data_IF_135813338813
#
_entry.id   IF_135813338813
#
_cell.length_a   1.000
_cell.length_b   1.000
_cell.length_c   1.000
_cell.angle_alpha   90.00
_cell.angle_beta   90.00
_cell.angle_gamma   90.00
#
_symmetry.space_group_name_H-M   'P 1'
#
loop_
_entity.id
_entity.type
_entity.pdbx_description
1 polymer ?
#
# COMPACT_ATOMS: atom_id res chain seq x y z
N UNK A 1 -25.13 4.08 -16.42
CA UNK A 1 -24.46 3.34 -16.58
C UNK A 1 -24.36 2.44 -14.71
N UNK A 2 -24.95 1.25 -15.12
CA UNK A 2 -24.71 0.79 -13.84
C UNK A 2 -23.71 0.33 -13.48
N UNK A 3 -22.79 0.24 -12.08
CA UNK A 3 -21.50 -0.27 -11.96
C UNK A 3 -21.36 -1.85 -12.14
N UNK A 4 -20.24 -1.86 -13.24
CA UNK A 4 -20.26 -3.27 -13.23
C UNK A 4 -19.65 -4.23 -12.46
N UNK A 5 -20.21 -5.36 -11.42
CA UNK A 5 -19.51 -5.82 -10.53
C UNK A 5 -18.71 -6.69 -10.85
N UNK A 6 -17.40 -6.25 -10.03
CA UNK A 6 -16.52 -6.72 -10.67
C UNK A 6 -16.62 -8.47 -9.79
N UNK A 7 -16.62 -9.50 -10.63
CA UNK A 7 -16.62 -10.98 -10.15
C UNK A 7 -15.74 -11.17 -8.80
N UNK A 8 -15.83 -11.93 -8.29
CA UNK A 8 -15.45 -12.26 -6.79
C UNK A 8 -14.40 -13.22 -7.62
N UNK A 9 -12.85 -12.64 -7.08
CA UNK A 9 -12.10 -13.02 -7.40
C UNK A 9 -11.72 -14.59 -6.68
N UNK A 10 -11.40 -15.79 -7.96
CA UNK A 10 -11.42 -17.01 -7.17
C UNK A 10 -10.28 -17.18 -6.17
N UNK A 11 -10.82 -17.69 -4.78
CA UNK A 11 -10.28 -17.78 -3.94
C UNK A 11 -8.68 -18.85 -3.66
N UNK A 12 -7.29 -18.25 -3.51
CA UNK A 12 -6.27 -18.96 -4.02
C UNK A 12 -5.83 -19.83 -2.86
N UNK A 13 -5.73 -21.42 -3.21
CA UNK A 13 -5.53 -22.48 -1.80
C UNK A 13 -4.28 -21.83 -0.93
N UNK A 14 -4.51 -21.75 0.27
CA UNK A 14 -3.68 -21.59 1.77
C UNK A 14 -1.81 -21.96 1.17
N UNK A 15 -1.91 -23.23 0.56
CA UNK A 15 -0.35 -23.59 -0.10
C UNK A 15 0.13 -22.89 -1.24
N UNK A 16 -0.78 -22.66 -1.80
CA UNK A 16 -0.05 -21.63 -3.04
C UNK A 16 0.03 -20.56 -2.88
N UNK A 17 -0.70 -19.66 -1.55
CA UNK A 17 -0.41 -18.44 -0.79
C UNK A 17 1.07 -18.34 -0.07
N UNK A 18 1.52 -19.16 -0.16
CA UNK A 18 2.58 -19.54 0.51
C UNK A 18 3.98 -19.28 -0.23
N UNK A 19 3.55 -20.16 -0.85
CA UNK A 19 4.77 -20.20 -1.97
C UNK A 19 4.83 -18.87 -3.27
N UNK A 20 3.39 -18.39 -3.57
CA UNK A 20 3.38 -17.06 -4.20
C UNK A 20 4.39 -16.43 -3.56
N UNK A 21 4.13 -15.76 -1.99
CA UNK A 21 4.65 -14.83 -0.94
C UNK A 21 5.70 -15.01 -1.03
N UNK A 22 6.55 -16.43 -0.84
CA UNK A 22 7.89 -16.61 -0.85
C UNK A 22 8.61 -16.43 -2.13
N UNK A 23 7.97 -16.27 -3.31
CA UNK A 23 8.55 -15.90 -4.57
C UNK A 23 8.26 -14.57 -5.18
N UNK A 24 7.38 -13.91 -4.55
CA UNK A 24 6.66 -12.64 -4.67
C UNK A 24 8.17 -11.67 -4.00
N UNK A 25 8.45 -12.03 -2.19
CA UNK A 25 9.11 -11.44 -1.46
C UNK A 25 10.72 -11.55 -2.50
N UNK A 26 11.38 -12.93 -2.93
CA UNK A 26 12.33 -12.99 -3.23
C UNK A 26 12.96 -12.66 -4.54
N UNK A 27 11.25 -11.52 -5.45
CA UNK A 27 11.50 -11.05 -6.38
C UNK A 27 11.83 -9.69 -6.03
N UNK A 28 11.04 -8.58 -5.14
CA UNK A 28 11.43 -7.40 -4.83
C UNK A 28 12.34 -7.32 -4.02
N UNK A 29 12.99 -8.22 -3.27
CA UNK A 29 14.41 -8.56 -2.65
C UNK A 29 15.50 -7.97 -3.70
N UNK A 30 15.25 -9.36 -4.19
CA UNK A 30 16.44 -9.26 -5.68
C UNK A 30 16.46 -7.77 -6.40
N UNK A 31 15.44 -7.56 -6.75
CA UNK A 31 15.26 -6.35 -7.09
C UNK A 31 15.73 -4.88 -6.44
N UNK A 32 15.22 -4.87 -5.33
CA UNK A 32 16.14 -3.65 -4.62
C UNK A 32 17.52 -3.51 -4.04
N UNK A 33 18.07 -4.86 -3.98
CA UNK A 33 19.58 -4.87 -4.15
C UNK A 33 20.08 -4.73 -5.48
N UNK A 34 19.33 -5.13 -6.51
CA UNK A 34 19.89 -5.51 -7.76
C UNK A 34 19.88 -3.82 -8.22
N UNK A 35 18.93 -3.03 -7.65
CA UNK A 35 19.18 -1.79 -7.81
C UNK A 35 20.18 -0.90 -6.94
N UNK A 36 20.02 -1.17 -5.58
CA UNK A 36 20.30 -0.14 -4.83
C UNK A 36 22.08 -0.58 -4.63
N UNK A 37 22.44 -1.77 -5.00
CA UNK A 37 24.09 -2.00 -5.07
C UNK A 37 24.69 -1.74 -6.09
N UNK A 38 24.16 -1.60 -7.16
CA UNK A 38 24.96 -0.75 -8.41
C UNK A 38 24.68 0.66 -7.86
N UNK A 39 23.47 1.14 -7.59
CA UNK A 39 23.98 2.66 -7.78
C UNK A 39 24.43 3.45 -6.72
N UNK A 40 24.87 2.33 -5.40
CA UNK A 40 25.23 3.01 -4.02
C UNK A 40 26.79 2.86 -4.93
N UNK A 41 27.47 2.07 -5.54
CA UNK A 41 28.48 1.36 -5.59
C UNK A 41 29.31 2.36 -6.91
N UNK A 42 28.32 2.65 -7.97
CA UNK A 42 28.60 3.93 -8.88
C UNK A 42 28.61 5.43 -8.27
N UNK A 43 27.72 5.76 -7.45
CA UNK A 43 27.48 6.78 -6.46
C UNK A 43 29.04 7.34 -6.02
N UNK A 44 29.63 6.38 -5.47
CA UNK A 44 30.75 6.48 -4.57
C UNK A 44 31.98 6.18 -5.37
N UNK A 45 32.06 5.90 -6.41
CA UNK A 45 33.44 5.56 -6.96
C UNK A 45 33.36 7.09 -7.95
N UNK A 46 31.96 7.39 -8.82
CA UNK A 46 32.07 7.66 -10.17
C UNK A 46 32.01 9.40 -9.79
N UNK A 47 30.98 9.77 -8.80
CA UNK A 47 30.27 10.91 -8.67
C UNK A 47 30.91 11.32 -6.82
N UNK A 48 30.82 12.81 -7.14
CA UNK A 48 31.09 13.46 -5.90
C UNK A 48 30.49 13.42 -5.17
N UNK A 49 30.64 12.89 -4.03
CA UNK A 49 29.89 12.52 -2.41
C UNK A 49 29.38 13.59 -2.06
N UNK A 50 28.52 13.94 -1.87
CA UNK A 50 27.71 15.35 -1.48
C UNK A 50 26.54 14.91 -0.12
N UNK A 51 26.59 15.76 1.22
CA UNK A 51 26.11 14.91 2.33
C UNK A 51 24.64 15.09 2.05
N UNK A 52 23.75 15.80 1.20
CA UNK A 52 22.56 15.45 0.18
C UNK A 52 22.36 13.97 -0.04
N UNK A 53 23.10 13.82 -1.06
CA UNK A 53 23.59 12.19 -1.58
C UNK A 53 23.82 11.06 -0.94
N UNK A 54 24.02 11.48 0.23
CA UNK A 54 24.25 10.70 1.28
C UNK A 54 23.29 9.90 2.02
N UNK A 55 22.22 11.29 2.64
CA UNK A 55 21.03 11.48 3.37
C UNK A 55 19.85 10.48 2.23
N UNK A 56 19.99 10.77 0.96
CA UNK A 56 19.16 10.33 0.52
C UNK A 56 19.27 8.79 -0.13
N UNK A 57 20.40 8.77 -0.13
CA UNK A 57 20.64 7.14 -0.51
C UNK A 57 20.65 6.47 1.00
N UNK A 58 20.45 6.70 2.15
CA UNK A 58 20.66 6.45 3.54
C UNK A 58 18.81 6.06 3.10
N UNK A 59 17.85 7.00 3.35
CA UNK A 59 16.72 6.86 3.11
C UNK A 59 15.93 6.15 2.56
N UNK A 60 16.92 5.84 1.04
CA UNK A 60 16.63 4.99 -0.15
C UNK A 60 16.33 3.59 0.62
N UNK A 61 17.66 3.60 1.59
CA UNK A 61 17.63 2.30 1.50
C UNK A 61 16.46 1.81 3.30
N UNK A 62 16.52 2.90 4.00
CA UNK A 62 15.50 2.56 4.95
C UNK A 62 14.14 2.25 4.49
N UNK A 63 13.85 3.16 3.30
CA UNK A 63 12.45 2.94 2.39
C UNK A 63 12.48 1.12 2.36
N UNK A 64 13.70 1.19 1.55
CA UNK A 64 13.28 -0.44 0.48
C UNK A 64 13.80 -1.47 2.43
N UNK A 65 14.64 -1.42 2.58
CA UNK A 65 14.41 -2.28 4.12
C UNK A 65 13.05 -2.78 4.82
N UNK A 66 12.39 -1.17 5.38
CA UNK A 66 11.39 -1.14 5.92
C UNK A 66 9.94 -1.84 5.21
N UNK A 67 9.80 -1.49 4.10
CA UNK A 67 8.95 -2.45 3.07
C UNK A 67 9.15 -3.70 3.02
N UNK A 68 10.75 -4.07 2.25
CA UNK A 68 10.37 -4.95 2.73
C UNK A 68 10.51 -5.95 3.83
N UNK A 69 10.39 -5.54 5.05
CA UNK A 69 9.94 -6.36 6.28
C UNK A 69 8.83 -6.19 6.83
N UNK A 70 7.91 -5.35 5.71
CA UNK A 70 6.75 -5.33 6.22
C UNK A 70 5.78 -6.02 5.44
N UNK A 71 6.43 -6.43 4.41
CA UNK A 71 5.82 -7.22 3.65
C UNK A 71 5.99 -8.67 3.65
N UNK A 72 7.48 -9.12 4.40
CA UNK A 72 7.71 -10.60 4.81
C UNK A 72 6.78 -10.80 6.54
N UNK A 73 6.78 -9.38 6.93
CA UNK A 73 6.12 -9.89 8.35
C UNK A 73 4.16 -10.21 8.04
N UNK A 74 3.77 -9.27 6.74
CA UNK A 74 2.17 -9.92 6.49
C UNK A 74 2.06 -10.91 6.19
N UNK A 75 3.10 -11.39 5.19
CA UNK A 75 3.47 -12.54 4.50
C UNK A 75 3.34 -13.97 5.49
N UNK A 76 3.84 -14.08 6.57
CA UNK A 76 4.28 -14.98 7.49
C UNK A 76 3.24 -15.98 7.88
N UNK A 77 3.23 -17.42 7.03
CA UNK A 77 2.80 -18.71 7.03
C UNK A 77 2.88 -19.13 9.03
N UNK A 78 1.88 -19.56 9.18
CA UNK A 78 2.17 -20.21 10.66
C UNK A 78 1.61 -21.55 10.10
N UNK A 79 2.39 -22.47 11.23
CA UNK A 79 2.25 -24.15 11.12
C UNK A 79 2.10 -24.59 12.32
N UNK A 80 1.54 -26.15 12.43
CA UNK A 80 1.38 -26.49 13.75
C UNK A 80 2.53 -27.13 14.19
N UNK A 81 2.26 -27.91 15.29
CA UNK A 81 3.69 -28.55 15.81
C UNK A 81 3.80 -29.94 14.93
N UNK A 82 2.94 -30.30 14.27
CA UNK A 82 2.76 -31.41 13.12
C UNK A 82 2.98 -31.40 12.10
N UNK A 83 3.45 -29.82 11.44
CA UNK A 83 3.97 -29.44 10.46
C UNK A 83 2.67 -28.95 9.26
N UNK A 84 1.59 -29.26 9.58
CA UNK A 84 0.02 -28.62 9.22
C UNK A 84 -0.04 -27.43 8.93
N UNK A 85 -0.22 -26.73 7.60
CA UNK A 85 -0.10 -25.02 7.57
C UNK A 85 -1.50 -24.70 8.08
N UNK A 86 -1.57 -23.72 9.11
CA UNK A 86 -2.15 -23.37 9.84
C UNK A 86 -3.08 -21.98 9.60
N UNK A 87 -2.25 -21.22 9.03
CA UNK A 87 -2.01 -19.82 8.64
C UNK A 87 -1.53 -19.34 7.42
N UNK A 88 -1.93 -19.39 5.91
CA UNK A 88 -0.61 -18.92 5.03
C UNK A 88 -0.43 -17.42 5.23
N UNK A 89 -0.49 -16.71 6.17
CA UNK A 89 -0.48 -15.54 6.16
C UNK A 89 -1.33 -14.57 4.96
N UNK A 90 -1.34 -12.88 5.01
CA UNK A 90 -1.50 -12.11 4.13
C UNK A 90 -1.29 -12.71 2.30
N UNK A 91 -1.87 -13.02 1.79
CA UNK A 91 -1.62 -12.87 0.25
C UNK A 91 -1.22 -11.42 -0.31
N UNK A 92 0.25 -11.77 -0.52
CA UNK A 92 0.73 -9.96 -0.92
C UNK A 92 0.19 -9.59 -2.37
N UNK A 93 -0.36 -10.74 -3.23
CA UNK A 93 -0.51 -10.72 -4.68
C UNK A 93 -1.96 -10.50 -4.96
N UNK A 94 -3.06 -9.85 -3.83
CA UNK A 94 -4.29 -10.35 -3.38
C UNK A 94 -4.48 -8.61 -4.46
N UNK A 95 -5.23 -8.62 -5.30
CA UNK A 95 -5.63 -7.22 -5.90
C UNK A 95 -6.29 -6.20 -5.21
N UNK A 96 -6.39 -4.85 -4.91
CA UNK A 96 -6.44 -3.89 -3.96
C UNK A 96 -5.65 -4.06 -2.52
N UNK A 97 -5.17 -5.06 -2.19
CA UNK A 97 -4.60 -5.13 -1.09
C UNK A 97 -3.46 -4.10 -0.49
N UNK A 98 -3.02 -4.39 0.35
CA UNK A 98 -1.88 -2.64 1.44
C UNK A 98 -0.79 -3.34 0.70
N UNK A 99 -0.62 -4.83 0.48
CA UNK A 99 0.56 -5.17 -0.13
C UNK A 99 0.71 -4.40 -1.51
N UNK A 100 0.14 -4.26 -2.18
CA UNK A 100 0.14 -3.16 -3.77
C UNK A 100 0.57 -2.41 -3.68
N UNK A 101 0.43 -1.88 -2.72
CA UNK A 101 1.05 -0.07 -2.42
C UNK A 101 2.68 0.16 -2.11
N UNK A 102 2.76 -0.83 -1.13
CA UNK A 102 4.07 -1.30 -0.60
C UNK A 102 5.11 -1.66 -1.61
N UNK A 103 4.53 -2.78 -2.53
CA UNK A 103 5.27 -2.89 -4.02
C UNK A 103 5.77 -1.96 -4.92
N UNK A 104 4.41 -0.65 -4.76
CA UNK A 104 4.43 0.26 -5.64
C UNK A 104 5.89 1.14 -5.42
N UNK A 105 5.19 0.80 -3.46
CA UNK A 105 7.20 1.86 -2.96
C UNK A 105 8.40 1.21 -3.14
N UNK A 106 8.73 0.32 -3.60
CA UNK A 106 9.87 -0.46 -3.51
C UNK A 106 10.13 -0.45 -4.91
N UNK A 107 8.89 -0.25 -6.08
CA UNK A 107 9.69 -0.27 -7.37
C UNK A 107 9.86 1.08 -7.60
N UNK A 108 8.96 2.55 -6.74
CA UNK A 108 9.46 3.72 -6.90
C UNK A 108 10.72 3.90 -6.24
N UNK A 109 11.00 3.76 -5.37
CA UNK A 109 11.93 3.93 -4.78
C UNK A 109 13.83 3.40 -5.39
N UNK A 110 13.82 1.89 -5.97
CA UNK A 110 14.19 1.26 -6.81
C UNK A 110 14.58 2.43 -7.97
N UNK A 111 13.61 2.72 -8.94
CA UNK A 111 13.82 3.14 -10.17
C UNK A 111 14.51 4.87 -9.71
N UNK A 112 14.16 5.38 -8.52
CA UNK A 112 14.85 6.64 -7.73
C UNK A 112 16.05 6.43 -7.82
N UNK A 113 16.60 5.44 -7.10
CA UNK A 113 18.09 4.90 -7.08
C UNK A 113 18.89 5.28 -8.85
N UNK A 114 18.06 4.59 -9.63
CA UNK A 114 18.84 4.04 -10.72
C UNK A 114 18.33 5.24 -11.60
N UNK A 115 17.68 6.70 -11.23
CA UNK A 115 17.43 7.57 -12.22
C UNK A 115 18.41 9.08 -11.26
N UNK A 116 18.45 8.98 -10.16
CA UNK A 116 19.30 9.54 -9.41
C UNK A 116 21.08 9.94 -9.66
N UNK A 117 21.21 8.72 -10.58
CA UNK A 117 22.62 8.37 -11.05
C UNK A 117 22.35 9.28 -12.09
N UNK A 118 21.70 9.96 -13.01
CA UNK A 118 21.51 10.54 -14.02
C UNK A 118 21.84 12.20 -13.83
N UNK A 119 20.61 12.07 -12.73
CA UNK A 119 20.42 13.50 -12.27
C UNK A 119 19.89 13.66 -10.71
N UNK A 120 20.12 14.53 -9.82
CA UNK A 120 19.94 14.85 -8.69
C UNK A 120 18.76 15.22 -8.39
N UNK A 121 17.80 15.68 -9.65
CA UNK A 121 16.75 16.15 -9.55
C UNK A 121 15.80 14.54 -9.42
N UNK A 122 15.79 13.98 -10.05
CA UNK A 122 14.90 12.55 -9.65
C UNK A 122 15.39 12.37 -8.35
N UNK A 123 15.72 12.93 -7.40
CA UNK A 123 15.52 12.41 -6.07
C UNK A 123 14.06 12.81 -5.12
N UNK A 124 13.56 13.85 -5.98
CA UNK A 124 11.88 14.05 -5.86
C UNK A 124 10.86 13.47 -6.15
N UNK A 125 11.65 12.32 -7.21
CA UNK A 125 10.04 11.17 -7.37
C UNK A 125 10.17 10.66 -5.76
N UNK A 126 11.11 10.54 -5.63
CA UNK A 126 10.39 9.89 -3.88
C UNK A 126 9.16 10.48 -3.35
N UNK A 127 8.83 12.12 -3.49
CA UNK A 127 7.83 13.03 -2.90
C UNK A 127 6.24 12.01 -3.80
N UNK A 128 6.71 11.74 -4.47
CA UNK A 128 4.99 10.65 -4.47
C UNK A 128 4.62 9.58 -3.93
N UNK A 129 5.79 9.30 -2.94
CA UNK A 129 5.38 8.26 -2.17
C UNK A 129 4.42 8.49 -1.08
N UNK A 130 4.96 9.84 -0.20
CA UNK A 130 4.48 10.86 0.85
C UNK A 130 2.55 11.54 -0.08
N UNK A 131 2.85 11.69 -0.72
CA UNK A 131 1.80 12.36 -1.95
C UNK A 131 0.45 11.00 -1.68
N UNK A 132 0.90 10.10 -1.93
CA UNK A 132 0.28 8.87 -2.26
C UNK A 132 -0.47 8.44 -1.14
N UNK A 133 -0.06 8.89 -0.17
CA UNK A 133 0.19 7.98 1.19
C UNK A 133 -0.92 9.41 1.72
N UNK A 134 -0.69 10.25 1.34
CA UNK A 134 -2.05 11.33 1.56
C UNK A 134 -3.08 11.18 0.85
N UNK A 135 -3.10 11.29 -0.14
CA UNK A 135 -4.16 11.07 -1.00
C UNK A 135 -4.91 10.02 -0.31
N UNK A 136 -4.57 8.69 -0.58
CA UNK A 136 -5.13 7.39 0.59
C UNK A 136 -5.34 7.64 1.38
N UNK A 137 -4.84 8.07 2.74
CA UNK A 137 -5.62 8.81 3.74
C UNK A 137 -6.92 10.07 3.44
N UNK A 138 -6.61 10.63 2.84
CA UNK A 138 -8.24 11.15 2.68
C UNK A 138 -9.06 10.97 2.41
N UNK A 139 -9.15 9.80 0.98
CA UNK A 139 -10.26 8.99 0.89
C UNK A 139 -10.89 8.22 1.72
N UNK A 140 -9.99 7.16 2.79
CA UNK A 140 -10.23 6.47 3.84
C UNK A 140 -10.52 6.84 4.82
N UNK A 141 -9.80 7.83 5.49
CA UNK A 141 -10.07 8.35 6.79
C UNK A 141 -10.35 9.48 7.07
N UNK A 142 -9.49 10.75 6.09
CA UNK A 142 -10.34 12.10 6.43
C UNK A 142 -11.51 13.04 5.88
N UNK A 143 -11.99 12.44 4.55
CA UNK A 143 -13.16 12.65 4.15
C UNK A 143 -14.50 11.49 4.65
N UNK A 144 -14.22 10.41 4.91
CA UNK A 144 -15.72 9.44 5.76
C UNK A 144 -15.45 10.54 7.17
N UNK A 145 -14.17 10.43 8.04
CA UNK A 145 -14.67 11.29 9.52
C UNK A 145 -14.99 12.82 9.24
N UNK A 146 -15.10 13.77 8.00
CA UNK A 146 -15.83 14.50 8.06
C UNK A 146 -16.77 14.72 7.54
N UNK A 147 -17.23 13.86 6.75
CA UNK A 147 -18.27 13.40 6.50
C UNK A 147 -19.70 12.55 7.36
N UNK A 148 -19.21 12.35 8.24
CA UNK A 148 -20.06 11.75 9.54
C UNK A 148 -20.10 13.03 10.63
N UNK A 149 -19.19 13.55 10.42
CA UNK A 149 -19.14 14.35 11.93
C UNK A 149 -20.43 15.97 11.01
N UNK A 150 -20.09 16.17 9.65
CA UNK A 150 -21.13 17.21 9.09
C UNK A 150 -22.63 16.75 9.16
N UNK A 151 -22.70 15.55 9.04
CA UNK A 151 -24.49 14.46 9.17
C UNK A 151 -24.23 14.75 10.62
N UNK A 152 -23.95 14.84 11.46
CA UNK A 152 -23.68 14.60 12.88
C UNK A 152 -24.24 16.16 13.18
N UNK A 153 -23.82 16.70 12.71
CA UNK A 153 -23.72 18.70 13.14
C UNK A 153 -24.74 19.38 12.13
N UNK A 154 -25.64 18.78 11.12
CA UNK A 154 -26.46 19.08 10.09
C UNK A 154 -27.73 18.54 10.78
N UNK A 155 -28.48 19.33 11.67
CA UNK A 155 -29.74 19.25 12.43
C UNK A 155 -30.35 18.18 12.73
N UNK A 156 -31.04 17.82 13.45
CA UNK A 156 -31.81 16.27 14.06
C UNK A 156 -33.00 16.35 13.30
N UNK A 157 -33.93 17.96 13.31
CA UNK A 157 -34.84 18.25 12.61
C UNK A 157 -35.04 17.66 11.19
N UNK A 158 -33.86 17.85 10.65
CA UNK A 158 -34.62 17.03 8.70
C UNK A 158 -34.76 15.57 9.12
N UNK A 159 -34.13 14.95 9.65
CA UNK A 159 -34.72 13.41 10.35
C UNK A 159 -35.80 12.99 10.53
N UNK A 160 -36.14 13.98 11.46
CA UNK A 160 -37.51 13.70 11.60
C UNK A 160 -38.83 13.56 10.82
N UNK A 161 -38.75 15.06 10.09
CA UNK A 161 -39.30 15.58 8.95
C UNK A 161 -39.66 14.76 7.97
N UNK A 162 -38.34 13.87 7.63
CA UNK A 162 -38.07 12.97 6.37
C UNK A 162 -38.35 11.24 7.15
N UNK A 163 -38.66 11.07 8.62
CA UNK A 163 -38.91 9.98 8.94
C UNK A 163 -40.26 9.97 9.21
N UNK A 164 -40.89 11.10 9.47
CA UNK A 164 -42.44 11.64 9.77
C UNK A 164 -42.83 11.26 8.15
N UNK A 165 -42.16 11.26 6.98
CA UNK A 165 -42.91 11.56 5.50
C UNK A 165 -42.64 9.58 5.37
N UNK A 166 -41.38 9.29 5.78
CA UNK A 166 -41.90 7.89 5.31
C UNK A 166 -42.99 7.00 6.39
N UNK A 167 -42.88 6.99 7.13
CA UNK A 167 -44.14 6.68 7.98
C UNK A 167 -45.40 7.02 8.00
N UNK A 168 -45.90 8.02 7.28
CA UNK A 168 -47.01 8.27 7.01
C UNK A 168 -47.28 7.65 5.60
N UNK A 169 -46.23 7.35 4.70
CA UNK A 169 -46.34 6.47 3.21
C UNK A 169 -46.80 5.28 3.55
N UNK A 170 -46.08 4.78 4.46
CA UNK A 170 -46.09 3.58 5.05
C UNK A 170 -47.41 2.70 5.61
N UNK A 171 -47.48 3.14 6.36
CA UNK A 171 -49.18 3.51 6.97
C UNK A 171 -50.52 3.93 6.15
N UNK A 172 -50.10 4.50 5.32
CA UNK A 172 -50.81 4.20 3.63
C UNK A 172 -50.66 2.94 3.24
N UNK A 173 -49.94 2.25 2.58
CA UNK A 173 -49.63 1.10 1.95
C UNK A 173 -50.03 -0.25 2.86
N UNK A 174 -50.56 0.01 3.95
CA UNK A 174 -51.24 -0.88 5.15
C UNK A 174 -52.40 -0.78 5.26
#
# INVERSE_FOLDING_TARGET
MAPQQKGKQGTKGAKQIVEENKTTLAFYRNMAIGCAAPALLLSFLVFQVSTTSVLMHILSLLILGSSYQFMAFMSKAKYSESGALLDSGNDLNMEGGIAENVKDLIILTSGTLLLALISNYFWLVLLLAPIRAGWMLWGSVIQPWLSQRNAQDENPEVDEKKQKKMERKMRRMR
#
